data_IF_230094056396
#
_entry.id   IF_230094056396
#
_cell.length_a   1.000
_cell.length_b   1.000
_cell.length_c   1.000
_cell.angle_alpha   90.00
_cell.angle_beta   90.00
_cell.angle_gamma   90.00
#
_symmetry.space_group_name_H-M   'P 1'
#
loop_
_entity.id
_entity.type
_entity.pdbx_description
1 polymer ?
#
# COMPACT_ATOMS: atom_id res chain seq x y z
N UNK A 1 -77.63 8.55 45.34
CA UNK A 1 -77.00 9.65 44.80
C UNK A 1 -75.63 9.29 44.08
N UNK A 2 -75.68 9.27 43.16
CA UNK A 2 -74.67 10.05 41.92
C UNK A 2 -73.66 10.21 42.18
N UNK A 3 -72.41 10.07 41.89
CA UNK A 3 -72.11 9.91 40.14
C UNK A 3 -70.49 9.65 39.61
N UNK A 4 -70.00 8.82 38.73
CA UNK A 4 -69.86 8.95 37.17
C UNK A 4 -68.71 9.46 37.43
N UNK A 5 -67.44 8.79 36.50
CA UNK A 5 -66.03 9.08 35.68
C UNK A 5 -65.38 10.23 35.97
N UNK A 6 -63.79 9.40 35.63
CA UNK A 6 -63.18 9.40 34.31
C UNK A 6 -62.00 8.69 34.41
N UNK A 7 -61.52 7.97 33.20
CA UNK A 7 -60.54 7.59 32.06
C UNK A 7 -59.16 8.01 33.19
N UNK A 8 -58.12 7.95 33.34
CA UNK A 8 -57.24 7.13 32.61
C UNK A 8 -56.31 6.14 32.46
N UNK A 9 -56.16 5.20 31.41
CA UNK A 9 -54.99 4.45 31.29
C UNK A 9 -53.60 5.01 30.98
N UNK A 10 -52.95 4.88 31.78
CA UNK A 10 -51.27 5.13 31.14
C UNK A 10 -50.26 3.89 31.44
N UNK A 11 -50.56 3.06 30.75
CA UNK A 11 -49.59 1.63 30.64
C UNK A 11 -48.44 1.83 29.92
N UNK A 12 -47.21 2.59 30.31
CA UNK A 12 -45.79 2.78 30.33
C UNK A 12 -45.44 1.20 29.82
N UNK A 13 -45.48 0.93 28.70
CA UNK A 13 -44.62 -0.13 28.35
C UNK A 13 -43.04 0.10 27.59
N UNK A 14 -42.30 -0.32 28.85
CA UNK A 14 -40.88 -0.14 29.08
C UNK A 14 -40.60 -0.73 27.61
N UNK A 15 -40.46 -0.88 26.32
CA UNK A 15 -39.40 -1.55 25.33
C UNK A 15 -38.43 -1.38 25.41
N UNK A 16 -37.61 -2.31 26.12
CA UNK A 16 -35.92 -2.23 25.91
C UNK A 16 -35.47 -2.46 24.54
N UNK A 17 -35.24 -1.69 23.48
CA UNK A 17 -34.75 -2.07 22.79
C UNK A 17 -33.10 -2.23 22.98
N UNK A 18 -33.28 -3.23 22.42
CA UNK A 18 -32.12 -4.13 22.44
C UNK A 18 -31.12 -3.06 20.92
N UNK A 19 -30.66 -2.18 21.22
CA UNK A 19 -29.55 -1.73 20.23
C UNK A 19 -28.97 -2.67 19.80
N UNK A 20 -28.39 -3.05 18.51
CA UNK A 20 -27.33 -3.90 17.99
C UNK A 20 -26.37 -3.46 18.06
N UNK A 21 -25.38 -3.85 19.16
CA UNK A 21 -23.77 -3.39 18.75
C UNK A 21 -23.36 -3.52 17.53
N UNK A 22 -22.81 -1.99 17.58
CA UNK A 22 -21.46 -1.68 15.96
C UNK A 22 -21.15 -2.86 15.56
N UNK A 23 -20.52 -3.61 14.33
CA UNK A 23 -20.12 -4.58 14.45
C UNK A 23 -18.26 -4.07 14.81
N UNK A 24 -17.61 -5.01 15.10
CA UNK A 24 -16.58 -4.73 15.89
C UNK A 24 -15.78 -4.45 14.24
N UNK A 25 -15.07 -3.46 13.96
CA UNK A 25 -13.97 -3.14 13.44
C UNK A 25 -13.13 -4.72 13.33
N UNK A 26 -12.43 -5.30 11.93
CA UNK A 26 -11.78 -5.59 12.34
C UNK A 26 -10.20 -5.16 12.75
N UNK A 27 -9.54 -5.69 13.79
CA UNK A 27 -8.08 -5.25 14.56
C UNK A 27 -7.52 -5.06 13.26
N UNK A 28 -7.29 -3.63 12.98
CA UNK A 28 -6.27 -3.19 11.96
C UNK A 28 -5.15 -3.99 11.65
N UNK A 29 -4.72 -5.00 10.85
CA UNK A 29 -3.25 -5.44 10.91
C UNK A 29 -2.34 -4.61 10.87
N UNK A 30 -1.85 -4.62 11.92
CA UNK A 30 -0.40 -3.76 12.03
C UNK A 30 0.31 -3.76 10.91
N UNK A 31 -0.02 -2.06 10.41
CA UNK A 31 0.58 -1.60 9.31
C UNK A 31 2.71 -1.68 9.68
N UNK A 32 3.31 -2.33 9.03
CA UNK A 32 4.90 -2.14 9.23
C UNK A 32 5.56 -2.03 7.69
N UNK A 33 5.44 -0.53 7.82
CA UNK A 33 7.02 -0.05 6.64
C UNK A 33 7.89 0.22 7.03
N UNK A 34 9.11 -0.54 5.79
CA UNK A 34 10.16 -0.36 6.11
C UNK A 34 10.73 0.28 4.99
N UNK A 35 11.69 1.40 4.79
CA UNK A 35 12.64 1.61 3.74
C UNK A 35 13.90 1.57 4.22
N UNK A 36 15.06 1.28 3.25
CA UNK A 36 16.27 1.47 3.21
C UNK A 36 16.82 2.09 1.56
N UNK A 37 17.81 3.29 1.78
CA UNK A 37 18.34 3.80 0.37
C UNK A 37 19.52 3.54 0.47
N UNK A 38 20.38 2.87 -0.05
CA UNK A 38 21.47 2.40 0.14
C UNK A 38 21.87 2.01 1.30
N UNK A 39 21.72 1.42 1.95
CA UNK A 39 21.59 0.53 3.46
C UNK A 39 21.35 1.44 4.25
N UNK A 40 21.01 2.41 4.17
CA UNK A 40 20.58 3.73 5.22
C UNK A 40 19.01 3.59 5.02
N UNK A 41 18.55 3.77 6.66
CA UNK A 41 16.64 3.76 7.21
C UNK A 41 16.49 4.68 6.33
N UNK A 42 15.49 4.84 5.91
CA UNK A 42 14.68 6.46 5.12
C UNK A 42 13.12 6.16 6.28
N UNK A 43 12.68 7.13 7.07
CA UNK A 43 11.34 7.04 7.52
C UNK A 43 10.25 7.28 6.83
N UNK A 44 9.46 5.91 6.93
CA UNK A 44 8.37 5.90 6.07
C UNK A 44 7.25 6.64 6.46
N UNK A 45 6.32 7.60 6.43
CA UNK A 45 4.91 7.68 6.11
C UNK A 45 3.66 6.77 6.03
N UNK A 46 3.56 6.16 7.04
CA UNK A 46 2.33 5.15 7.40
C UNK A 46 1.23 5.88 7.33
N UNK A 47 0.73 6.59 7.12
CA UNK A 47 -0.61 7.51 7.24
C UNK A 47 -0.38 7.86 5.56
N UNK A 48 0.35 8.27 4.66
CA UNK A 48 0.52 8.60 3.28
C UNK A 48 0.76 7.20 2.64
N UNK A 49 1.44 6.36 3.23
CA UNK A 49 1.98 5.34 2.14
C UNK A 49 0.88 4.02 1.91
N UNK A 50 0.22 3.88 0.46
CA UNK A 50 -0.61 2.81 0.11
C UNK A 50 -0.27 1.82 -0.51
N UNK A 51 -0.82 0.92 -0.61
CA UNK A 51 -0.85 -0.67 -0.85
C UNK A 51 -1.85 -0.87 -1.48
N UNK A 52 -1.62 -0.93 -2.76
CA UNK A 52 -3.46 -0.52 -4.07
C UNK A 52 -3.34 -1.57 -5.14
N UNK A 53 -4.64 -2.24 -5.28
CA UNK A 53 -4.42 -3.53 -6.15
C UNK A 53 -5.53 -2.80 -7.73
N UNK A 54 -5.21 -2.12 -8.85
CA UNK A 54 -6.11 -1.82 -9.51
C UNK A 54 -7.21 -3.28 -10.02
N UNK A 55 -8.32 -2.25 -9.88
CA UNK A 55 -9.48 -3.16 -10.91
C UNK A 55 -9.04 -3.17 -12.61
N UNK A 56 -10.51 -3.65 -13.41
CA UNK A 56 -10.32 -3.70 -14.61
C UNK A 56 -9.05 -5.11 -14.99
N UNK A 57 -9.08 -4.19 -16.49
CA UNK A 57 -8.30 -5.32 -17.64
C UNK A 57 -6.63 -4.70 -17.03
N UNK A 58 -5.86 -5.76 -17.00
CA UNK A 58 -4.56 -5.34 -16.75
C UNK A 58 -4.41 -4.55 -15.16
N UNK A 59 -4.69 -5.62 -13.63
CA UNK A 59 -4.32 -5.55 -12.63
C UNK A 59 -2.89 -5.56 -12.59
N UNK A 60 -2.90 -4.12 -11.14
CA UNK A 60 -1.96 -3.96 -11.32
C UNK A 60 -1.49 -3.68 -9.59
N UNK A 61 -0.45 -4.23 -8.82
CA UNK A 61 -0.48 -3.77 -7.35
C UNK A 61 0.73 -3.11 -6.99
N UNK A 62 0.08 -1.73 -6.70
CA UNK A 62 1.16 -0.90 -6.56
C UNK A 62 1.76 -0.81 -4.96
N UNK A 63 3.11 -0.37 -4.58
CA UNK A 63 3.70 -0.53 -3.45
C UNK A 63 3.95 0.96 -3.47
N UNK A 64 3.52 1.91 -2.80
CA UNK A 64 3.14 3.39 -2.81
C UNK A 64 4.33 3.54 -1.42
N UNK A 65 5.20 4.25 -1.54
CA UNK A 65 5.85 4.05 -0.03
C UNK A 65 6.40 6.05 0.15
N UNK A 66 5.60 6.48 0.88
CA UNK A 66 5.54 8.24 1.09
C UNK A 66 6.90 8.27 2.10
N UNK A 67 7.62 9.33 2.27
CA UNK A 67 8.93 9.69 3.09
C UNK A 67 8.15 10.42 4.18
N UNK A 68 8.50 10.39 5.30
CA UNK A 68 8.21 11.19 6.11
C UNK A 68 8.51 12.73 6.13
N UNK A 69 9.52 12.47 5.71
CA UNK A 69 10.58 14.12 5.89
C UNK A 69 10.70 14.38 4.21
N UNK A 70 8.90 14.09 3.60
CA UNK A 70 8.68 14.52 1.67
C UNK A 70 7.21 14.12 1.94
N UNK A 71 6.25 14.61 2.64
CA UNK A 71 5.24 13.93 2.35
C UNK A 71 4.29 14.46 0.79
N UNK A 72 4.75 15.03 0.48
CA UNK A 72 4.86 15.97 -1.18
C UNK A 72 4.74 14.70 -2.34
N UNK A 73 6.31 14.20 -2.19
CA UNK A 73 6.89 13.21 -3.08
C UNK A 73 6.61 11.99 -2.75
N UNK A 74 6.09 11.50 -4.24
CA UNK A 74 5.48 9.63 -3.95
C UNK A 74 6.66 8.75 -2.89
N UNK A 75 8.33 9.31 -2.82
CA UNK A 75 9.05 8.84 -2.16
C UNK A 75 9.39 7.14 -3.10
N UNK A 76 9.20 6.13 -2.82
CA UNK A 76 9.38 4.79 -3.84
C UNK A 76 7.91 4.19 -4.30
N UNK A 77 7.73 4.38 -5.58
CA UNK A 77 6.79 3.36 -5.82
C UNK A 77 7.27 2.09 -6.76
N UNK A 78 6.68 1.46 -6.49
CA UNK A 78 6.69 0.21 -7.07
C UNK A 78 5.11 -0.83 -8.02
N UNK A 79 5.33 -1.33 -9.25
CA UNK A 79 4.36 -1.93 -9.78
C UNK A 79 4.42 -3.05 -10.34
N UNK A 80 3.64 -3.89 -10.16
CA UNK A 80 3.46 -5.41 -10.57
C UNK A 80 2.42 -5.75 -11.06
N UNK A 81 2.28 -6.24 -12.40
CA UNK A 81 0.95 -6.58 -13.24
C UNK A 81 0.87 -7.68 -13.11
N UNK A 82 1.59 -9.10 -12.11
CA UNK A 82 1.21 -10.13 -12.37
C UNK A 82 0.03 -10.96 -11.80
N UNK A 83 -0.52 -10.87 -12.16
CA UNK A 83 -2.15 -11.57 -11.53
C UNK A 83 -2.66 -12.89 -12.08
N UNK A 84 -3.03 -13.54 -11.37
CA UNK A 84 -3.57 -13.67 -9.99
C UNK A 84 -2.40 -13.35 -9.07
N UNK A 85 -2.56 -12.63 -8.27
CA UNK A 85 -1.26 -12.45 -6.69
C UNK A 85 -1.36 -13.52 -5.93
N UNK A 86 0.08 -14.29 -6.48
CA UNK A 86 0.24 -15.38 -5.57
C UNK A 86 1.75 -15.31 -4.35
N UNK A 87 1.73 -16.10 -3.39
CA UNK A 87 3.28 -16.00 -2.86
C UNK A 87 4.33 -15.95 -3.63
N UNK A 88 5.46 -15.65 -3.87
CA UNK A 88 6.50 -15.88 -4.26
C UNK A 88 7.29 -14.89 -5.01
N UNK A 89 7.94 -14.97 -5.88
CA UNK A 89 9.25 -13.88 -6.27
C UNK A 89 8.83 -12.99 -7.87
N UNK A 90 8.80 -11.87 -7.65
CA UNK A 90 8.38 -11.26 -8.88
C UNK A 90 9.41 -10.13 -9.02
N UNK A 91 10.76 -11.08 -9.57
CA UNK A 91 11.33 -9.89 -10.79
C UNK A 91 11.07 -9.18 -11.39
N UNK A 92 11.79 -7.78 -11.78
CA UNK A 92 11.53 -7.16 -12.69
C UNK A 92 12.09 -7.55 -13.68
N UNK A 93 11.56 -7.93 -15.05
CA UNK A 93 11.84 -8.43 -16.21
C UNK A 93 12.05 -7.47 -17.04
N UNK A 94 12.41 -7.82 -18.10
CA UNK A 94 12.99 -7.00 -19.68
C UNK A 94 12.20 -7.11 -20.27
N UNK A 95 11.67 -5.97 -21.09
CA UNK A 95 11.03 -5.22 -21.96
C UNK A 95 10.36 -6.20 -22.34
N UNK A 96 10.79 -7.03 -23.04
CA UNK A 96 10.11 -7.80 -23.71
C UNK A 96 8.88 -8.85 -23.26
N UNK A 97 8.66 -9.17 -21.86
CA UNK A 97 8.27 -9.38 -21.48
C UNK A 97 6.21 -9.47 -21.26
N UNK A 98 5.94 -8.22 -21.60
CA UNK A 98 4.43 -7.52 -21.73
C UNK A 98 4.12 -7.17 -20.47
N UNK A 99 5.04 -7.46 -19.61
CA UNK A 99 4.92 -7.31 -17.91
C UNK A 99 5.25 -5.94 -17.67
N UNK A 100 4.60 -4.93 -16.75
CA UNK A 100 5.03 -4.27 -16.20
C UNK A 100 5.44 -4.01 -14.63
N UNK A 101 6.34 -4.28 -14.43
CA UNK A 101 7.26 -4.41 -12.91
C UNK A 101 8.61 -3.28 -13.37
N UNK A 102 8.40 -2.40 -12.55
CA UNK A 102 9.07 -1.00 -12.25
C UNK A 102 8.97 -0.94 -10.95
N UNK A 103 9.84 0.08 -10.74
CA UNK A 103 9.84 0.91 -9.84
C UNK A 103 10.55 2.49 -10.11
N UNK A 104 9.90 3.54 -9.28
CA UNK A 104 10.09 4.70 -9.48
C UNK A 104 10.48 5.43 -8.11
N UNK A 105 11.40 6.79 -8.05
CA UNK A 105 12.27 7.14 -7.00
C UNK A 105 11.60 8.39 -7.03
N UNK A 106 11.49 9.16 -5.82
CA UNK A 106 10.87 11.05 -5.99
C UNK A 106 11.73 11.33 -4.61
N UNK A 107 12.20 12.22 -4.89
CA UNK A 107 13.05 12.57 -3.60
C UNK A 107 13.59 14.29 -3.81
N UNK A 108 12.88 15.52 -3.59
CA UNK A 108 13.02 16.88 -3.63
C UNK A 108 13.39 17.10 -4.92
N UNK A 109 14.70 17.14 -5.61
CA UNK A 109 15.30 17.22 -6.97
C UNK A 109 15.15 16.23 -7.73
N UNK A 110 15.42 14.90 -6.92
CA UNK A 110 16.16 13.92 -7.51
C UNK A 110 14.98 12.92 -7.82
N UNK A 111 14.92 12.64 -9.41
CA UNK A 111 14.27 11.45 -9.65
C UNK A 111 14.90 10.00 -10.19
N UNK A 112 14.50 8.94 -10.02
CA UNK A 112 15.20 8.06 -10.47
C UNK A 112 14.13 6.66 -10.86
N UNK A 113 14.59 6.01 -11.62
CA UNK A 113 13.98 4.77 -12.15
C UNK A 113 14.43 3.68 -12.87
N UNK A 114 14.10 2.26 -12.19
CA UNK A 114 14.30 1.11 -12.23
C UNK A 114 15.12 1.07 -13.63
N UNK A 115 14.28 1.33 -14.78
CA UNK A 115 14.78 1.24 -16.91
C UNK A 115 15.84 1.63 -16.32
N UNK A 116 16.39 2.96 -16.16
CA UNK A 116 17.08 4.13 -16.27
C UNK A 116 18.35 3.41 -15.69
N UNK A 117 18.32 2.36 -15.26
CA UNK A 117 19.81 1.85 -14.90
C UNK A 117 20.51 0.78 -16.44
N UNK A 118 19.31 0.64 -17.74
CA UNK A 118 19.79 -0.27 -18.19
C UNK A 118 19.65 -1.61 -17.98
N UNK A 119 19.64 -2.22 -17.02
CA UNK A 119 18.90 -3.40 -16.56
C UNK A 119 18.21 -3.08 -15.33
N UNK A 120 16.91 -3.45 -15.77
CA UNK A 120 15.63 -3.21 -14.54
C UNK A 120 16.00 -4.14 -13.48
N UNK A 121 16.90 -3.87 -12.86
CA UNK A 121 16.77 -5.20 -11.83
C UNK A 121 16.26 -4.67 -10.36
N UNK A 122 15.48 -5.31 -10.20
CA UNK A 122 14.77 -5.46 -8.72
C UNK A 122 14.24 -6.78 -8.75
N UNK A 123 13.58 -6.77 -7.74
CA UNK A 123 12.50 -8.26 -6.72
C UNK A 123 11.91 -7.54 -6.38
N UNK A 124 10.33 -8.11 -5.93
CA UNK A 124 9.85 -8.12 -4.86
C UNK A 124 9.30 -9.80 -4.45
N UNK A 125 9.09 -10.11 -3.20
CA UNK A 125 8.75 -11.10 -2.86
C UNK A 125 7.53 -10.84 -1.64
N UNK A 126 7.12 -11.77 -2.24
CA UNK A 126 5.54 -11.93 -1.55
C UNK A 126 5.44 -12.89 -0.43
N UNK A 127 5.13 -12.51 0.77
CA UNK A 127 5.45 -13.98 1.86
C UNK A 127 4.01 -14.76 2.54
N UNK A 128 3.37 -13.28 2.47
CA UNK A 128 1.76 -14.01 3.01
C UNK A 128 1.20 -13.07 2.01
N UNK A 129 -0.38 -13.75 1.57
CA UNK A 129 -1.64 -12.83 1.09
C UNK A 129 -2.78 -13.35 1.96
N UNK A 130 -3.41 -12.73 2.35
CA UNK A 130 -4.58 -12.91 3.08
C UNK A 130 -5.89 -12.07 2.29
N UNK A 131 -6.81 -13.00 1.35
CA UNK A 131 -7.53 -12.01 0.59
C UNK A 131 -8.55 -11.56 1.58
N UNK A 132 -8.98 -12.60 2.54
CA UNK A 132 -10.26 -11.74 3.48
C UNK A 132 -9.70 -10.96 4.15
N UNK A 133 -9.13 -10.56 4.72
CA UNK A 133 -8.65 -9.21 5.38
C UNK A 133 -7.74 -8.23 4.17
N UNK A 134 -8.07 -8.68 3.32
CA UNK A 134 -6.82 -7.84 2.32
C UNK A 134 -5.76 -7.26 2.58
N UNK A 135 -5.06 -8.08 3.56
CA UNK A 135 -3.54 -8.16 3.72
C UNK A 135 -2.94 -8.73 2.65
N UNK A 136 -1.13 -7.95 2.72
CA UNK A 136 -0.82 -8.10 1.70
C UNK A 136 0.66 -8.01 2.82
N UNK A 137 2.23 -9.22 2.90
CA UNK A 137 2.89 -9.24 3.46
C UNK A 137 4.04 -9.61 2.45
N UNK A 138 5.18 -8.69 2.47
CA UNK A 138 6.68 -9.31 1.82
C UNK A 138 7.77 -8.21 1.94
N UNK A 139 8.91 -8.84 1.13
CA UNK A 139 9.68 -7.78 1.06
C UNK A 139 10.11 -7.24 -0.35
N UNK A 140 11.39 -6.69 -0.56
CA UNK A 140 11.58 -5.48 -1.78
C UNK A 140 13.08 -5.52 -1.72
N UNK A 141 13.29 -5.52 -3.32
CA UNK A 141 14.80 -5.02 -3.19
C UNK A 141 14.73 -4.61 -5.24
N UNK A 142 15.09 -3.20 -5.14
CA UNK A 142 15.33 -2.54 -6.38
C UNK A 142 16.24 -1.60 -6.63
N UNK A 143 17.01 -1.66 -7.70
CA UNK A 143 17.93 -0.95 -7.95
C UNK A 143 17.21 -0.09 -8.93
N UNK A 144 17.52 1.68 -8.36
CA UNK A 144 17.48 2.81 -9.41
C UNK A 144 18.60 3.92 -9.63
N UNK A 145 18.29 3.97 -10.96
CA UNK A 145 19.13 5.24 -11.60
C UNK A 145 18.66 6.30 -11.64
N UNK A 146 19.24 7.23 -11.57
CA UNK A 146 18.79 9.54 -11.24
C UNK A 146 18.57 8.93 -13.03
N UNK A 147 17.06 9.75 -13.62
CA UNK A 147 16.48 9.60 -14.68
C UNK A 147 17.61 10.34 -15.87
N UNK A 148 18.02 11.97 -15.17
CA UNK A 148 19.09 12.94 -15.72
C UNK A 148 20.43 12.43 -15.25
N UNK A 149 21.09 12.02 -16.38
CA UNK A 149 22.52 11.78 -15.81
C UNK A 149 23.51 13.60 -16.26
N UNK A 150 23.84 14.25 -14.85
CA UNK A 150 24.67 15.60 -15.05
C UNK A 150 25.73 15.29 -16.15
N UNK A 151 25.90 16.13 -17.17
CA UNK A 151 27.29 15.99 -18.71
C UNK A 151 27.95 15.90 -17.66
N UNK A 152 28.66 14.73 -18.54
CA UNK A 152 30.51 14.14 -18.34
C UNK A 152 30.25 13.26 -17.36
N UNK A 153 28.88 13.06 -16.37
CA UNK A 153 28.95 12.35 -14.87
C UNK A 153 28.18 10.82 -15.18
N UNK A 154 28.44 9.72 -14.58
CA UNK A 154 27.77 8.38 -14.57
C UNK A 154 26.02 8.60 -13.81
N UNK A 155 25.20 8.10 -14.36
CA UNK A 155 23.70 7.95 -13.43
C UNK A 155 24.19 7.64 -11.75
N UNK A 156 23.86 8.41 -11.16
CA UNK A 156 23.90 8.40 -9.97
C UNK A 156 23.09 6.88 -9.43
N UNK A 157 23.39 5.77 -8.88
CA UNK A 157 22.66 4.34 -8.46
C UNK A 157 22.47 4.67 -7.19
N UNK A 158 21.07 4.08 -7.32
CA UNK A 158 20.54 3.84 -5.65
C UNK A 158 20.02 2.44 -5.51
N UNK A 159 20.02 1.79 -4.16
CA UNK A 159 19.81 0.79 -4.01
C UNK A 159 18.53 0.76 -2.84
N UNK A 160 17.09 0.37 -3.06
CA UNK A 160 15.85 0.38 -2.23
C UNK A 160 16.18 -0.77 -2.14
N UNK A 161 15.35 -0.91 -0.63
CA UNK A 161 15.57 -2.00 -0.11
C UNK A 161 14.81 -2.14 0.90
N UNK A 162 13.09 -3.27 1.78
CA UNK A 162 12.39 -3.22 2.28
C UNK A 162 11.95 -4.49 3.07
N UNK A 163 10.76 -4.04 3.68
CA UNK A 163 9.51 -4.88 3.49
C UNK A 163 8.44 -4.27 4.02
N UNK A 164 7.17 -5.02 3.63
CA UNK A 164 5.88 -3.93 3.45
C UNK A 164 4.96 -5.48 4.56
N UNK A 165 4.38 -4.93 5.17
CA UNK A 165 2.77 -5.65 5.87
C UNK A 165 1.66 -4.61 6.17
N UNK A 166 0.98 -4.41 5.32
CA UNK A 166 -0.45 -3.58 5.67
C UNK A 166 -1.57 -4.55 4.46
N UNK A 167 -2.84 -3.60 4.92
CA UNK A 167 -3.97 -3.47 4.19
C UNK A 167 -3.63 -3.29 2.68
N UNK A 168 -4.33 -4.15 1.92
CA UNK A 168 -4.18 -3.04 0.20
C UNK A 168 -5.77 -2.76 0.13
N UNK A 169 -5.70 -1.96 -0.41
CA UNK A 169 -7.14 -1.23 -1.00
C UNK A 169 -7.30 -2.18 -2.75
N UNK A 170 -8.37 -2.32 -3.02
CA UNK A 170 -9.02 -2.42 -4.49
C UNK A 170 -9.70 -0.94 -5.08
N UNK A 171 -8.91 -0.58 -6.30
CA UNK A 171 -9.60 0.32 -6.66
C UNK A 171 -10.13 0.45 -8.41
#
# INVERSE_FOLDING_TARGET
MRLRFFLLTLSLGASLAFTPAPPSRPVAARTELKLTLNGQPVAVDTAFSRLEVSTGVNKVLSINLVRADSPDDQGLTILIDQFPLTTGQYKFKEILSGHVRDASYRHGTTTAYSNACGLNDGVVQVLAIDAQRHTIRGTFRATLCEAEARPGTKRRRFLLEGSFQSAYSVQ
#
